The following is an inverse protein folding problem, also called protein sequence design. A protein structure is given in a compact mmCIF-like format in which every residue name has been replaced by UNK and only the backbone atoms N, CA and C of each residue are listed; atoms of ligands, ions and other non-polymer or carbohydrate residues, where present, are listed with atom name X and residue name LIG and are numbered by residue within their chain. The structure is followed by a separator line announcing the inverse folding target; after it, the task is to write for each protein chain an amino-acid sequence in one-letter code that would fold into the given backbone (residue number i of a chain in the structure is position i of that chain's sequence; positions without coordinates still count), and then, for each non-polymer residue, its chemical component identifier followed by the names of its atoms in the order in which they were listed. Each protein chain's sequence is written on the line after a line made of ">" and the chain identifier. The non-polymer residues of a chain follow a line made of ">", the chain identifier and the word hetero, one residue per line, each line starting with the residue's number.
data_IF_489933593090
#
_entry.id   IF_489933593090
#
_cell.length_a   1.000
_cell.length_b   1.000
_cell.length_c   1.000
_cell.angle_alpha   90.00
_cell.angle_beta   90.00
_cell.angle_gamma   90.00
#
_symmetry.space_group_name_H-M   'P 1'
#
loop_
_entity.id
_entity.type
_entity.pdbx_description
1 polymer ?
#
# COMPACT_ATOMS: atom_id res chain seq x y z
N UNK A 1 -20.37 13.73 10.27
CA UNK A 1 -20.42 13.04 9.69
C UNK A 1 -19.82 12.11 9.89
N UNK A 2 -19.22 11.71 8.98
CA UNK A 2 -19.47 10.65 8.94
C UNK A 2 -18.25 10.01 8.58
N UNK A 3 -17.46 10.28 8.90
CA UNK A 3 -16.38 9.64 8.14
C UNK A 3 -15.83 9.37 7.80
N UNK A 4 -15.51 8.44 6.98
CA UNK A 4 -15.05 7.69 6.42
C UNK A 4 -13.96 7.74 6.82
N UNK A 5 -13.42 6.32 6.48
CA UNK A 5 -12.49 5.76 6.83
C UNK A 5 -11.48 5.55 6.23
N UNK A 6 -11.31 5.70 4.79
CA UNK A 6 -9.68 5.89 4.21
C UNK A 6 -9.79 7.04 3.69
N UNK A 7 -9.27 7.79 4.16
CA UNK A 7 -8.74 9.74 4.34
C UNK A 7 -7.18 9.75 4.37
N UNK A 8 -6.71 10.27 3.91
CA UNK A 8 -5.46 11.09 4.10
C UNK A 8 -5.11 12.27 4.86
N UNK A 9 -4.21 11.87 5.89
CA UNK A 9 -4.29 12.77 7.17
C UNK A 9 -3.07 13.62 7.06
N UNK A 10 -2.51 14.38 7.91
CA UNK A 10 -1.78 15.20 8.45
C UNK A 10 -0.53 14.29 9.13
N UNK A 11 -1.05 13.21 9.57
CA UNK A 11 -0.04 12.15 10.88
C UNK A 11 1.17 12.15 10.46
N UNK A 12 2.33 12.19 10.46
CA UNK A 12 3.66 11.59 10.25
C UNK A 12 3.78 10.52 10.01
N UNK A 13 4.29 10.10 8.76
CA UNK A 13 4.66 8.61 8.56
C UNK A 13 5.39 8.19 9.56
N UNK A 14 6.59 8.84 9.55
CA UNK A 14 8.04 8.94 10.20
C UNK A 14 7.43 8.12 11.87
N UNK A 15 6.59 9.17 12.34
CA UNK A 15 5.98 9.05 13.77
C UNK A 15 5.29 8.05 14.03
N UNK A 16 4.51 7.14 13.28
CA UNK A 16 3.34 6.28 12.67
C UNK A 16 4.87 4.44 13.13
N UNK A 17 5.46 4.71 12.18
CA UNK A 17 6.93 3.78 11.87
C UNK A 17 7.58 3.85 13.50
N UNK A 18 7.90 5.46 13.93
CA UNK A 18 8.53 4.76 15.24
C UNK A 18 7.48 4.57 16.43
N UNK A 19 6.20 4.67 16.39
CA UNK A 19 5.38 4.01 17.64
C UNK A 19 5.76 2.19 17.45
N UNK A 20 6.50 1.79 16.70
CA UNK A 20 6.01 0.49 16.21
C UNK A 20 7.19 0.15 17.26
N UNK A 21 6.69 -1.32 17.98
CA UNK A 21 7.31 -1.54 19.10
C UNK A 21 8.42 -3.27 18.54
N UNK A 22 8.30 -3.59 17.64
CA UNK A 22 8.86 -4.42 17.06
C UNK A 22 9.91 -3.96 16.04
N UNK A 23 11.20 -3.92 16.56
CA UNK A 23 12.25 -3.72 15.98
C UNK A 23 12.43 -4.15 14.30
N UNK A 24 12.52 -5.74 14.60
CA UNK A 24 12.23 -5.98 12.79
C UNK A 24 11.47 -5.22 12.05
N UNK A 25 9.98 -5.50 13.04
CA UNK A 25 9.24 -5.13 11.91
C UNK A 25 9.11 -3.38 11.56
N UNK A 26 9.79 -2.70 12.51
CA UNK A 26 9.94 -1.17 12.20
C UNK A 26 10.99 -0.95 11.08
N UNK A 27 12.00 -1.51 10.98
CA UNK A 27 13.21 -1.70 9.93
C UNK A 27 12.54 -2.03 8.93
N UNK A 28 11.64 -3.48 8.57
CA UNK A 28 10.94 -3.52 7.30
C UNK A 28 9.82 -2.73 6.94
N UNK A 29 9.31 -1.66 7.93
CA UNK A 29 8.41 -0.35 7.33
C UNK A 29 9.33 -0.15 7.09
N UNK A 30 10.29 0.87 7.17
CA UNK A 30 11.24 1.48 6.85
C UNK A 30 11.84 1.40 5.61
N UNK A 31 12.03 0.37 5.47
CA UNK A 31 12.56 -0.71 3.70
C UNK A 31 11.16 -0.17 3.34
N UNK A 32 10.06 -0.80 3.29
CA UNK A 32 9.08 -0.50 2.46
C UNK A 32 8.56 0.56 2.16
N UNK A 33 8.98 2.04 3.09
CA UNK A 33 8.60 3.26 2.76
C UNK A 33 9.32 3.75 1.61
N UNK A 34 10.56 3.13 1.69
CA UNK A 34 11.89 3.54 0.27
C UNK A 34 11.63 2.76 -0.70
N UNK A 35 11.38 1.59 -0.71
CA UNK A 35 10.79 0.47 -1.77
C UNK A 35 9.34 1.74 -2.90
N UNK A 36 8.23 1.60 -1.83
CA UNK A 36 7.32 2.69 -2.43
C UNK A 36 7.35 3.73 -3.10
N UNK A 37 7.90 4.87 -2.39
CA UNK A 37 8.25 6.18 -2.47
C UNK A 37 9.36 5.66 -3.81
N UNK A 38 10.12 5.13 -4.43
CA UNK A 38 11.28 4.30 -5.01
C UNK A 38 10.15 4.20 -6.34
N UNK A 39 9.40 3.18 -6.19
CA UNK A 39 8.75 2.94 -7.67
C UNK A 39 7.22 3.61 -7.98
N UNK A 40 7.26 4.50 -7.17
CA UNK A 40 6.16 4.92 -7.57
C UNK A 40 6.33 6.67 -7.55
N UNK A 41 7.60 7.43 -6.71
CA UNK A 41 7.76 8.68 -7.05
C UNK A 41 6.76 9.38 -6.03
N UNK A 42 5.96 8.93 -5.68
CA UNK A 42 5.23 9.95 -4.34
C UNK A 42 5.52 9.33 -2.96
N UNK A 43 5.55 10.74 -2.33
CA UNK A 43 5.67 10.43 -1.15
C UNK A 43 4.80 9.87 -0.07
N UNK A 44 5.03 9.09 1.14
CA UNK A 44 4.03 8.53 1.77
C UNK A 44 3.63 8.97 2.75
N UNK A 45 1.96 9.04 2.69
CA UNK A 45 1.44 9.65 3.51
C UNK A 45 0.37 8.65 4.46
N UNK A 46 -0.60 8.96 5.50
CA UNK A 46 -0.77 8.60 6.17
C UNK A 46 -2.24 8.48 5.59
N UNK A 47 -3.14 7.48 5.65
CA UNK A 47 -4.52 7.13 5.34
C UNK A 47 -5.08 6.33 6.42
N UNK A 48 -5.86 7.17 7.34
CA UNK A 48 -6.15 6.60 8.48
C UNK A 48 -5.63 6.64 9.28
N UNK A 49 -5.84 5.32 10.31
CA UNK A 49 -4.93 5.48 11.52
C UNK A 49 -4.07 4.13 11.37
N UNK A 50 -3.69 3.72 10.38
CA UNK A 50 -2.68 2.72 9.97
C UNK A 50 -2.03 2.34 8.51
N UNK A 51 -2.43 3.21 7.85
CA UNK A 51 -1.96 3.02 6.43
C UNK A 51 -1.35 3.56 6.16
N UNK A 52 -0.27 3.74 5.31
CA UNK A 52 0.64 4.06 4.49
C UNK A 52 0.24 3.83 3.10
N UNK A 53 0.03 5.42 2.62
CA UNK A 53 0.03 4.85 1.02
C UNK A 53 0.77 6.13 -0.03
N UNK A 54 0.59 6.04 -0.87
CA UNK A 54 0.94 6.51 -2.17
C UNK A 54 0.25 7.06 -3.28
N UNK A 55 0.43 8.27 -3.51
CA UNK A 55 -0.82 9.11 -4.61
C UNK A 55 -1.79 8.53 -3.98
N UNK A 56 -2.74 8.95 -4.94
CA UNK A 56 -4.34 9.08 -4.58
C UNK A 56 -5.30 8.79 -5.74
N UNK A 57 -6.29 8.48 -5.53
CA UNK A 57 -7.23 8.66 -6.86
C UNK A 57 -8.85 8.68 -6.57
N UNK A 58 -9.62 9.28 -7.02
CA UNK A 58 -10.84 9.62 -7.04
C UNK A 58 -11.94 8.37 -7.87
N UNK A 59 -12.54 8.07 -6.84
CA UNK A 59 -13.21 6.48 -7.68
C UNK A 59 -14.87 7.24 -7.20
N UNK A 60 -15.70 6.82 -8.43
CA UNK A 60 -17.04 7.67 -8.10
C UNK A 60 -18.00 6.00 -8.59
N UNK A 61 -18.82 5.62 -7.57
CA UNK A 61 -19.81 4.18 -8.34
C UNK A 61 -21.22 4.87 -8.64
N UNK A 62 -21.91 3.79 -9.32
CA UNK A 62 -23.08 4.28 -10.26
C UNK A 62 -24.17 4.41 -9.18
N UNK A 63 -23.69 4.13 -7.49
CA UNK A 63 -24.44 4.39 -6.88
C UNK A 63 -24.41 5.75 -6.38
N UNK A 64 -23.97 6.73 -6.63
CA UNK A 64 -23.56 8.17 -6.18
C UNK A 64 -22.08 8.21 -5.19
N UNK A 65 -21.85 7.16 -4.80
CA UNK A 65 -20.77 6.53 -3.92
C UNK A 65 -18.94 7.17 -4.37
N UNK A 66 -18.70 8.12 -4.11
CA UNK A 66 -17.27 8.68 -4.00
C UNK A 66 -16.55 8.40 -3.20
N UNK A 67 -15.26 8.50 -3.27
CA UNK A 67 -14.29 8.90 -2.17
C UNK A 67 -12.96 9.17 -3.01
N UNK A 68 -11.93 9.18 -1.92
CA UNK A 68 -10.64 9.54 -2.60
C UNK A 68 -9.44 8.50 -1.82
N UNK A 69 -8.56 7.33 -2.43
CA UNK A 69 -8.15 6.13 -1.93
C UNK A 69 -6.34 6.27 -2.51
N UNK A 70 -6.01 5.70 -1.98
CA UNK A 70 -4.62 5.77 -2.35
C UNK A 70 -4.41 4.94 -3.60
N UNK A 71 -3.43 5.13 -3.91
CA UNK A 71 -3.17 3.96 -5.65
C UNK A 71 -2.34 3.18 -4.88
N UNK A 72 -1.73 3.36 -4.46
CA UNK A 72 -0.99 1.73 -3.81
C UNK A 72 -0.44 2.02 -2.02
N UNK A 73 -0.75 0.90 -1.24
CA UNK A 73 0.28 1.52 0.44
C UNK A 73 0.22 0.02 0.82
N UNK A 74 0.98 0.29 2.40
CA UNK A 74 1.17 -0.59 2.91
C UNK A 74 0.53 -0.33 4.00
N UNK A 75 0.18 -1.59 5.26
CA UNK A 75 -0.37 -1.47 6.61
C UNK A 75 0.69 -2.34 7.61
N UNK A 76 1.51 -2.15 8.34
CA UNK A 76 2.49 -2.66 8.82
C UNK A 76 1.90 -3.48 10.02
N UNK A 77 1.15 -4.49 10.19
CA UNK A 77 0.37 -5.31 11.52
C UNK A 77 1.57 -5.80 12.30
N UNK A 78 0.53 -6.05 13.69
CA UNK A 78 1.24 -6.83 14.35
C UNK A 78 1.76 -8.27 13.79
N UNK A 79 0.55 -8.63 12.99
CA UNK A 79 0.77 -10.22 12.97
C UNK A 79 1.81 -10.30 11.66
N UNK A 80 1.06 -9.59 10.13
CA UNK A 80 1.51 -9.40 9.34
C UNK A 80 1.12 -8.17 8.36
N UNK A 81 1.88 -7.82 7.42
CA UNK A 81 2.15 -6.42 6.83
C UNK A 81 0.91 -6.99 5.17
N UNK A 82 0.05 -5.72 5.55
CA UNK A 82 -0.54 -5.62 4.27
C UNK A 82 -0.36 -4.99 3.11
N UNK A 83 -0.13 -5.13 2.26
CA UNK A 83 0.39 -4.63 0.60
C UNK A 83 -1.32 -4.42 -0.03
N UNK A 84 -1.34 -2.88 0.00
CA UNK A 84 -2.23 -2.84 -0.64
C UNK A 84 -2.31 -2.17 -2.45
N UNK A 85 -2.43 -3.80 -3.37
CA UNK A 85 -2.02 -3.55 -4.80
C UNK A 85 -2.89 -4.12 -5.48
N UNK A 86 -3.14 -3.65 -6.71
CA UNK A 86 -3.98 -3.97 -7.42
C UNK A 86 -2.60 -6.01 -8.32
N UNK A 87 -3.60 -6.85 -8.24
CA UNK A 87 -2.69 -7.93 -8.53
C UNK A 87 -3.37 -8.64 -9.75
N UNK A 88 -2.70 -8.48 -11.19
CA UNK A 88 -3.85 -9.15 -12.54
C UNK A 88 -2.70 -9.93 -12.88
N UNK A 89 -1.24 -9.18 -12.47
CA UNK A 89 -0.62 -10.19 -13.29
C UNK A 89 0.18 -11.59 -12.37
N UNK A 90 -0.52 -12.63 -12.34
CA UNK A 90 -0.41 -13.88 -11.14
C UNK A 90 1.01 -14.41 -11.70
N UNK A 91 1.74 -14.40 -12.80
CA UNK A 91 3.06 -14.70 -13.02
C UNK A 91 3.71 -14.07 -12.07
N UNK A 92 3.79 -12.70 -11.72
CA UNK A 92 4.25 -12.10 -11.09
C UNK A 92 4.46 -12.14 -9.70
N UNK A 93 3.24 -13.07 -9.23
CA UNK A 93 3.15 -13.48 -7.77
C UNK A 93 3.92 -14.71 -7.76
N UNK A 94 3.86 -15.56 -8.67
CA UNK A 94 4.52 -17.17 -8.68
C UNK A 94 6.04 -16.61 -8.32
N UNK A 95 7.01 -15.59 -8.40
CA UNK A 95 7.68 -15.33 -8.16
C UNK A 95 8.09 -14.40 -6.94
N UNK A 96 7.32 -13.84 -6.24
CA UNK A 96 6.97 -12.87 -5.39
C UNK A 96 7.84 -13.38 -4.15
N UNK A 97 7.64 -14.59 -3.52
CA UNK A 97 7.61 -15.40 -2.52
C UNK A 97 6.53 -15.64 -1.46
N UNK A 98 7.03 -15.78 -0.12
CA UNK A 98 5.71 -16.44 0.60
C UNK A 98 5.05 -15.47 0.90
N UNK A 99 3.58 -15.51 0.38
CA UNK A 99 2.82 -14.44 0.81
C UNK A 99 0.98 -15.44 0.75
N UNK A 100 0.55 -14.05 1.51
CA UNK A 100 -1.30 -14.92 1.02
C UNK A 100 -1.62 -14.20 0.35
N UNK A 101 -3.46 -14.06 -0.32
CA UNK A 101 -3.70 -13.19 -1.13
C UNK A 101 -5.22 -13.14 -0.63
N UNK A 102 -5.34 -11.85 -0.39
CA UNK A 102 -6.59 -11.14 0.09
C UNK A 102 -7.70 -10.71 -1.08
N UNK A 103 -8.52 -10.07 -0.73
CA UNK A 103 -9.28 -9.15 -2.02
C UNK A 103 -8.71 -8.53 -2.77
N UNK A 104 -7.91 -7.25 -1.92
CA UNK A 104 -7.95 -6.13 -2.32
C UNK A 104 -6.34 -5.97 -1.81
N UNK A 105 -5.44 -6.86 -1.28
CA UNK A 105 -4.08 -7.02 -0.56
C UNK A 105 -3.44 -8.26 -0.94
N UNK A 106 -2.27 -8.10 -0.53
CA UNK A 106 -1.73 -9.39 0.02
C UNK A 106 -0.98 -9.02 1.51
N UNK A 107 -0.59 -10.34 1.70
CA UNK A 107 -0.43 -10.36 3.53
C UNK A 107 0.94 -11.23 3.11
N UNK A 108 2.00 -10.69 4.05
CA UNK A 108 3.06 -11.13 4.28
C UNK A 108 3.55 -10.90 5.92
N UNK A 109 4.88 -11.97 6.18
CA UNK A 109 4.78 -12.11 7.46
C UNK A 109 6.36 -10.96 7.56
N UNK A 110 7.10 -11.34 7.03
CA UNK A 110 8.17 -9.96 6.96
C UNK A 110 9.02 -9.75 5.37
N UNK A 111 9.40 -8.93 5.23
CA UNK A 111 10.19 -8.41 4.03
C UNK A 111 11.28 -9.32 3.53
N UNK A 112 11.93 -10.22 4.51
CA UNK A 112 13.32 -10.98 4.05
C UNK A 112 12.42 -11.92 3.13
N UNK A 113 10.47 -12.50 3.31
CA UNK A 113 10.23 -13.33 2.65
C UNK A 113 9.89 -13.42 1.01
N UNK A 114 9.55 -12.15 1.01
CA UNK A 114 9.86 -11.54 -0.72
C UNK A 114 10.71 -11.28 -1.40
N UNK A 115 10.62 -11.13 -2.68
CA UNK A 115 11.62 -10.41 -3.60
C UNK A 115 11.21 -9.17 -3.57
N UNK A 116 11.76 -8.34 -3.29
CA UNK A 116 11.89 -6.63 -3.32
C UNK A 116 11.70 -6.33 -4.69
N UNK A 117 12.77 -6.82 -6.01
CA UNK A 117 12.28 -6.63 -7.09
C UNK A 117 10.90 -6.69 -7.87
N UNK A 118 10.15 -8.11 -7.50
CA UNK A 118 9.21 -8.28 -7.55
C UNK A 118 8.38 -7.14 -7.17
N UNK A 119 8.42 -6.81 -5.80
CA UNK A 119 7.61 -6.02 -5.65
C UNK A 119 7.70 -4.59 -6.13
N UNK A 120 8.54 -4.01 -6.64
CA UNK A 120 8.60 -2.98 -7.34
C UNK A 120 7.81 -2.92 -8.83
N UNK A 121 7.52 -3.99 -9.15
CA UNK A 121 7.08 -4.33 -10.51
C UNK A 121 5.42 -4.45 -9.97
N UNK A 122 5.23 -5.22 -8.69
CA UNK A 122 3.90 -4.80 -9.21
C UNK A 122 3.49 -3.62 -8.46
N UNK A 123 4.01 -2.99 -7.53
CA UNK A 123 3.83 -1.49 -7.04
C UNK A 123 3.40 -0.59 -8.71
N UNK A 124 4.70 -0.97 -9.33
CA UNK A 124 4.31 -0.18 -11.00
C UNK A 124 3.19 -0.15 -11.37
N UNK A 125 2.51 -2.04 -11.20
CA UNK A 125 1.76 -2.04 -12.16
C UNK A 125 0.54 -1.91 -11.60
N UNK A 126 0.11 -1.54 -10.48
CA UNK A 126 -0.98 -1.60 -9.45
C UNK A 126 -0.91 0.10 -9.81
N UNK A 127 -0.12 0.50 -9.87
CA UNK A 127 -0.65 2.95 -10.13
C UNK A 127 -1.04 2.68 -11.51
N UNK A 128 -0.33 2.03 -12.41
CA UNK A 128 -0.89 1.68 -13.81
C UNK A 128 -2.32 1.87 -13.75
N UNK A 129 -2.25 0.57 -13.80
CA UNK A 129 -3.80 -0.35 -13.13
C UNK A 129 -5.34 1.04 -13.06
N UNK A 130 -4.58 1.61 -11.51
CA UNK A 130 -5.40 2.51 -11.06
C UNK A 130 -5.64 3.75 -11.76
N UNK A 131 -4.43 4.22 -12.00
CA UNK A 131 -4.52 5.39 -12.97
C UNK A 131 -5.64 5.39 -14.13
N UNK A 132 -5.16 4.08 -15.04
CA UNK A 132 -5.98 3.60 -16.23
C UNK A 132 -7.64 3.36 -15.73
N UNK A 133 -8.16 2.63 -14.53
CA UNK A 133 -9.04 2.73 -14.12
C UNK A 133 -10.18 4.39 -13.54
N UNK A 134 -9.01 4.99 -12.89
CA UNK A 134 -9.93 6.27 -12.43
C UNK A 134 -8.75 7.08 -12.33
N UNK A 135 -8.73 7.70 -13.98
CA UNK A 135 -8.09 8.79 -14.51
C UNK A 135 -8.28 10.11 -13.62
N UNK A 136 -6.88 10.63 -13.14
CA UNK A 136 -7.01 12.01 -12.26
C UNK A 136 -6.97 13.52 -13.56
N UNK A 137 -7.86 14.18 -13.12
CA UNK A 137 -8.47 15.09 -14.42
C UNK A 137 -7.08 16.36 -13.78
#
# INVERSE_FOLDING_TARGET
>A
MTERKMKETDNSVIEFIEMMENEKKKADAYQLLEIFEEATDYKGKMWGPSIIGFGSYHYKYASGREGDAPLVGFSPRKAKISLYLSCEREELLESFGKHTKGKACIYVNKLADIDTNVLKDLIKQSVETYQNLYPNE
#
